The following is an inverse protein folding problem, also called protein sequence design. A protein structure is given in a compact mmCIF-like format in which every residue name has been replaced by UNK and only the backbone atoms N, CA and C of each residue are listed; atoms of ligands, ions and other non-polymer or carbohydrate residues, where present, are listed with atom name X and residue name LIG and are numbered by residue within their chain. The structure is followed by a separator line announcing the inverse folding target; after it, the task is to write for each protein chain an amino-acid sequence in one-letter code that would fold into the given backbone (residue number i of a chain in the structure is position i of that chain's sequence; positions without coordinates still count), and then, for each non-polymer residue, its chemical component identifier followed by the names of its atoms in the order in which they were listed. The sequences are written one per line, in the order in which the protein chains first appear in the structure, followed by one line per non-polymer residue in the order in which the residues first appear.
data_IF_046178886523
#
_entry.id   IF_046178886523
#
_cell.length_a   1.000
_cell.length_b   1.000
_cell.length_c   1.000
_cell.angle_alpha   90.00
_cell.angle_beta   90.00
_cell.angle_gamma   90.00
#
_symmetry.space_group_name_H-M   'P 1'
#
loop_
_entity.id
_entity.type
_entity.pdbx_description
1 polymer ?
#
# COMPACT_ATOMS: atom_id res chain seq x y z
N UNK A 1 -32.33 -45.38 63.86
CA UNK A 1 -31.04 -45.74 63.32
C UNK A 1 -30.92 -44.70 62.24
N UNK A 2 -30.69 -43.84 62.38
CA UNK A 2 -31.13 -42.27 61.29
C UNK A 2 -30.33 -42.68 59.94
N UNK A 3 -30.15 -42.48 58.68
CA UNK A 3 -29.26 -42.06 57.72
C UNK A 3 -29.45 -41.02 57.43
N UNK A 4 -28.59 -39.55 57.26
CA UNK A 4 -28.54 -38.84 57.18
C UNK A 4 -28.36 -38.38 55.21
N UNK A 5 -28.95 -38.15 54.83
CA UNK A 5 -28.60 -37.85 53.64
C UNK A 5 -27.90 -36.27 53.04
N UNK A 6 -26.73 -36.29 52.72
CA UNK A 6 -25.96 -35.06 52.50
C UNK A 6 -26.06 -34.73 51.04
N UNK A 7 -27.00 -33.45 50.38
CA UNK A 7 -27.18 -33.22 49.01
C UNK A 7 -26.22 -31.97 48.77
N UNK A 8 -25.38 -32.99 48.19
CA UNK A 8 -24.17 -31.94 47.46
C UNK A 8 -24.67 -31.00 46.33
N UNK A 9 -24.33 -29.46 46.72
CA UNK A 9 -25.17 -28.86 45.13
C UNK A 9 -23.67 -28.24 44.80
N UNK A 10 -23.12 -28.83 43.47
CA UNK A 10 -22.55 -28.24 42.60
C UNK A 10 -22.53 -27.18 41.96
N UNK A 11 -21.59 -26.11 42.24
CA UNK A 11 -21.61 -24.86 41.95
C UNK A 11 -21.03 -24.84 40.71
N UNK A 12 -21.81 -24.70 39.67
CA UNK A 12 -21.59 -24.40 38.18
C UNK A 12 -20.45 -23.38 37.90
N UNK A 13 -19.08 -23.14 38.10
CA UNK A 13 -18.67 -21.78 37.67
C UNK A 13 -18.26 -21.25 36.34
N UNK A 14 -19.36 -20.52 35.78
CA UNK A 14 -19.40 -19.50 34.58
C UNK A 14 -17.86 -19.10 34.39
N UNK A 15 -17.12 -19.80 34.00
CA UNK A 15 -15.87 -19.23 32.64
C UNK A 15 -16.36 -17.72 32.47
N UNK A 16 -16.33 -16.74 32.65
CA UNK A 16 -15.82 -15.49 32.23
C UNK A 16 -14.75 -15.44 30.89
N UNK A 17 -15.26 -15.58 29.75
CA UNK A 17 -14.47 -15.28 28.47
C UNK A 17 -14.11 -13.44 28.66
N UNK A 18 -12.27 -13.44 28.92
CA UNK A 18 -12.16 -12.09 29.39
C UNK A 18 -11.20 -11.78 27.77
N UNK A 19 -12.86 -11.48 26.87
CA UNK A 19 -12.27 -10.41 25.68
C UNK A 19 -11.25 -10.02 26.32
N UNK A 20 -10.32 -10.45 25.46
CA UNK A 20 -8.78 -9.95 24.94
C UNK A 20 -8.69 -8.37 24.17
N UNK A 21 -8.50 -7.25 24.97
CA UNK A 21 -8.30 -6.40 24.69
C UNK A 21 -7.93 -6.42 23.52
N UNK A 22 -8.10 -5.84 22.36
CA UNK A 22 -7.43 -5.50 21.29
C UNK A 22 -6.29 -4.78 21.10
N UNK A 23 -5.02 -5.11 20.93
CA UNK A 23 -4.19 -4.15 20.78
C UNK A 23 -4.42 -2.98 19.86
N UNK A 24 -4.72 -1.90 20.66
CA UNK A 24 -4.57 -0.31 19.87
C UNK A 24 -3.47 0.05 19.35
N UNK A 25 -3.48 -0.10 17.87
CA UNK A 25 -2.03 0.16 17.27
C UNK A 25 -1.62 1.73 17.64
N UNK A 26 -0.13 1.55 18.21
CA UNK A 26 0.45 3.00 17.89
C UNK A 26 -0.33 4.30 17.02
N UNK A 27 -0.44 5.18 17.32
CA UNK A 27 -0.89 6.21 16.10
C UNK A 27 0.55 6.39 15.41
N UNK A 28 0.14 6.38 14.30
CA UNK A 28 1.01 5.84 13.46
C UNK A 28 0.89 7.37 12.75
N UNK A 29 2.45 8.18 12.84
CA UNK A 29 2.37 9.56 12.18
C UNK A 29 2.04 9.08 11.04
N UNK A 30 0.97 10.33 10.33
CA UNK A 30 0.42 10.55 9.40
C UNK A 30 1.69 10.70 7.77
N UNK A 31 1.19 9.65 6.73
CA UNK A 31 1.95 9.51 5.94
C UNK A 31 1.83 10.44 4.23
N UNK A 32 2.26 11.60 4.29
CA UNK A 32 2.45 11.91 2.63
C UNK A 32 2.88 11.17 1.58
N UNK A 33 1.99 10.34 1.11
CA UNK A 33 2.49 9.59 -0.13
C UNK A 33 2.63 10.39 -1.54
N UNK A 34 4.06 10.31 -2.36
CA UNK A 34 3.75 11.05 -3.79
C UNK A 34 3.55 10.05 -4.49
N UNK A 35 2.51 10.22 -5.45
CA UNK A 35 1.84 9.33 -6.38
C UNK A 35 2.62 9.17 -7.55
N UNK A 36 3.49 8.26 -7.60
CA UNK A 36 4.34 7.71 -9.04
C UNK A 36 5.78 9.17 -9.15
N UNK A 37 6.05 8.93 -7.88
CA UNK A 37 7.20 10.40 -7.89
C UNK A 37 6.43 11.95 -7.53
N UNK A 38 6.80 12.33 -8.64
CA UNK A 38 6.54 14.31 -8.55
C UNK A 38 6.18 14.46 -10.15
N UNK A 39 4.94 13.90 -10.66
CA UNK A 39 4.72 14.02 -11.95
C UNK A 39 4.44 15.22 -12.80
N UNK A 40 4.30 16.30 -11.50
CA UNK A 40 3.92 17.76 -12.17
C UNK A 40 5.58 18.60 -12.82
N UNK A 41 6.80 17.75 -12.24
CA UNK A 41 8.04 18.12 -12.62
C UNK A 41 8.43 17.22 -13.19
N UNK A 42 8.75 15.61 -12.76
CA UNK A 42 9.05 15.08 -13.67
C UNK A 42 8.32 14.10 -14.64
N UNK A 43 8.74 13.17 -15.30
CA UNK A 43 8.18 12.01 -15.99
C UNK A 43 7.70 11.02 -14.82
N UNK A 44 6.26 10.29 -14.67
CA UNK A 44 6.04 9.60 -13.58
C UNK A 44 7.12 8.37 -13.06
N UNK A 45 6.88 7.68 -12.05
CA UNK A 45 7.48 6.30 -12.65
C UNK A 45 9.01 6.26 -13.01
N UNK A 46 9.82 7.45 -12.50
CA UNK A 46 11.15 8.00 -13.48
C UNK A 46 12.12 8.18 -11.88
N UNK A 47 13.05 7.63 -11.78
CA UNK A 47 14.42 7.90 -11.06
C UNK A 47 14.56 9.77 -10.59
N UNK A 48 14.55 10.31 -11.68
CA UNK A 48 13.94 11.99 -11.08
C UNK A 48 12.67 12.66 -10.43
N UNK A 49 11.61 11.90 -10.77
CA UNK A 49 10.25 11.63 -10.37
C UNK A 49 10.26 11.28 -8.58
N UNK A 50 11.26 10.38 -8.27
CA UNK A 50 11.38 9.84 -7.48
C UNK A 50 11.80 10.59 -6.06
N UNK A 51 13.47 11.15 -6.86
CA UNK A 51 14.37 11.84 -5.95
C UNK A 51 13.39 13.45 -5.69
N UNK A 52 12.77 14.03 -6.61
CA UNK A 52 11.88 15.14 -6.54
C UNK A 52 10.89 15.00 -5.05
N UNK A 53 10.43 13.83 -5.36
CA UNK A 53 9.11 13.68 -4.60
C UNK A 53 9.52 13.40 -2.91
N UNK A 54 11.02 13.02 -3.30
CA UNK A 54 12.14 12.58 -1.87
C UNK A 54 12.38 14.13 -0.94
N UNK A 55 12.77 14.79 -1.82
CA UNK A 55 13.19 16.73 -1.64
C UNK A 55 11.85 17.15 -1.40
N UNK A 56 10.72 16.98 -1.80
CA UNK A 56 10.01 17.80 -1.69
C UNK A 56 9.30 17.09 -0.34
N UNK A 57 10.00 16.69 0.76
CA UNK A 57 9.24 15.37 2.40
C UNK A 57 8.17 14.91 1.71
N UNK A 58 8.01 13.66 0.69
CA UNK A 58 7.48 12.21 0.95
C UNK A 58 7.42 11.72 1.82
N UNK A 59 6.86 11.24 2.60
CA UNK A 59 7.22 10.26 4.04
C UNK A 59 6.90 8.65 2.94
N UNK A 60 6.54 8.39 1.59
CA UNK A 60 6.44 7.44 0.64
C UNK A 60 6.37 7.54 -0.18
N UNK A 61 7.21 6.57 -1.42
CA UNK A 61 6.27 7.42 -2.99
C UNK A 61 6.21 5.93 -3.06
N UNK A 62 5.03 6.24 -4.13
CA UNK A 62 4.26 5.18 -4.75
C UNK A 62 4.44 4.85 -5.98
N UNK A 63 4.82 3.82 -6.50
CA UNK A 63 5.37 3.34 -7.82
C UNK A 63 4.54 2.09 -8.51
N UNK A 64 4.18 2.51 -9.45
CA UNK A 64 3.81 0.93 -10.36
C UNK A 64 4.35 -0.15 -10.75
N UNK A 65 4.56 -0.98 -10.53
CA UNK A 65 5.12 -1.69 -10.80
C UNK A 65 4.63 -3.03 -12.01
N UNK A 66 5.28 -3.64 -12.55
CA UNK A 66 5.06 -4.58 -14.27
C UNK A 66 6.06 -4.90 -14.70
N UNK A 67 5.68 -6.83 -15.65
CA UNK A 67 7.09 -6.84 -15.67
C UNK A 67 7.31 -6.87 -17.33
N UNK A 68 8.63 -6.98 -17.50
CA UNK A 68 8.72 -6.90 -18.77
C UNK A 68 8.38 -8.43 -19.44
N UNK A 69 8.98 -8.96 -20.75
CA UNK A 69 8.89 -10.24 -21.27
C UNK A 69 9.98 -11.30 -20.80
N UNK A 70 10.65 -10.59 -20.47
CA UNK A 70 11.77 -11.53 -19.10
C UNK A 70 11.67 -11.58 -17.93
N UNK A 71 10.87 -11.36 -17.39
CA UNK A 71 10.39 -11.02 -16.15
C UNK A 71 11.14 -10.12 -14.88
N UNK A 72 11.82 -8.94 -15.87
CA UNK A 72 12.30 -8.12 -15.21
C UNK A 72 11.12 -7.24 -14.43
N UNK A 73 11.66 -6.77 -13.21
CA UNK A 73 10.23 -5.54 -12.69
C UNK A 73 10.96 -4.15 -13.08
N UNK A 74 9.75 -3.40 -13.85
CA UNK A 74 9.82 -1.94 -13.85
C UNK A 74 8.76 -1.22 -13.42
N UNK A 75 9.22 0.06 -13.65
CA UNK A 75 8.84 1.08 -12.95
C UNK A 75 7.24 1.62 -14.32
N UNK A 76 6.11 1.13 -14.27
CA UNK A 76 4.90 1.62 -15.73
C UNK A 76 3.71 1.46 -14.64
N UNK A 77 2.63 2.28 -15.03
CA UNK A 77 1.40 2.42 -14.72
C UNK A 77 0.84 1.41 -15.74
N UNK A 78 1.11 1.71 -17.27
CA UNK A 78 0.17 1.47 -17.78
C UNK A 78 0.98 0.03 -18.63
N UNK A 79 -0.20 -0.59 -19.37
CA UNK A 79 0.63 -2.21 -20.07
C UNK A 79 1.18 -1.65 -21.31
N UNK A 80 1.31 -0.77 -21.64
CA UNK A 80 2.13 -0.47 -22.52
C UNK A 80 2.80 0.87 -22.64
N UNK A 81 3.66 1.15 -23.79
CA UNK A 81 4.57 2.45 -23.98
C UNK A 81 4.01 3.89 -24.48
N UNK A 82 3.12 3.60 -24.90
CA UNK A 82 2.50 4.70 -25.48
C UNK A 82 2.03 6.15 -25.32
N UNK A 83 1.25 5.86 -23.74
CA UNK A 83 1.10 7.30 -23.18
C UNK A 83 2.59 7.73 -22.86
N UNK A 84 3.56 7.56 -22.26
CA UNK A 84 4.69 8.40 -21.91
C UNK A 84 5.90 8.05 -22.76
N UNK A 85 5.89 7.35 -23.61
CA UNK A 85 6.96 6.91 -24.66
C UNK A 85 6.84 7.56 -25.98
N UNK A 86 5.15 6.91 -26.55
CA UNK A 86 4.95 7.25 -28.13
C UNK A 86 5.45 5.91 -28.56
N UNK A 87 5.82 4.44 -27.81
CA UNK A 87 5.85 3.38 -28.39
C UNK A 87 4.37 2.89 -28.38
N UNK A 88 4.08 1.74 -29.70
CA UNK A 88 2.57 1.12 -30.11
C UNK A 88 3.06 -0.25 -29.41
N UNK A 89 3.54 -0.21 -28.23
CA UNK A 89 4.28 -1.56 -28.09
C UNK A 89 3.90 -1.88 -26.37
N UNK A 90 3.40 -3.30 -26.20
CA UNK A 90 3.28 -3.75 -24.68
C UNK A 90 4.39 -3.93 -24.24
N UNK A 91 4.18 -3.67 -22.76
CA UNK A 91 5.44 -3.72 -22.15
C UNK A 91 5.87 -5.41 -21.71
N UNK A 92 4.79 -6.52 -22.01
CA UNK A 92 5.10 -7.81 -22.11
C UNK A 92 5.88 -8.33 -23.34
N UNK A 93 5.47 -7.69 -23.99
CA UNK A 93 5.92 -7.59 -25.56
C UNK A 93 7.55 -7.60 -25.58
N UNK A 94 8.27 -6.86 -25.17
CA UNK A 94 9.80 -6.73 -25.06
C UNK A 94 10.39 -6.81 -23.72
N UNK A 95 11.61 -7.20 -23.53
CA UNK A 95 12.76 -6.92 -22.76
C UNK A 95 12.90 -6.48 -22.04
N UNK A 96 13.83 -6.43 -20.85
CA UNK A 96 14.09 -5.42 -20.48
C UNK A 96 15.65 -4.06 -20.75
N UNK A 97 16.15 -5.21 -22.15
CA UNK A 97 17.23 -4.71 -22.72
C UNK A 97 16.90 -3.80 -23.80
N UNK A 98 15.34 -4.26 -24.82
CA UNK A 98 14.67 -4.02 -25.67
C UNK A 98 13.78 -2.39 -25.05
N UNK A 99 13.37 -2.44 -23.73
CA UNK A 99 12.65 -1.23 -22.82
C UNK A 99 13.95 -0.20 -22.24
N UNK A 100 15.08 -0.50 -22.43
CA UNK A 100 16.13 0.35 -21.78
C UNK A 100 16.36 1.35 -23.20
N UNK A 101 16.33 0.34 -24.15
CA UNK A 101 16.79 1.05 -25.94
C UNK A 101 15.76 2.49 -26.45
N UNK A 102 14.25 1.89 -26.04
CA UNK A 102 12.77 2.55 -26.20
C UNK A 102 12.79 3.77 -25.36
N UNK A 103 13.16 3.70 -24.44
CA UNK A 103 13.10 4.42 -23.32
C UNK A 103 14.53 5.15 -22.97
N UNK A 104 15.61 5.32 -23.40
CA UNK A 104 16.76 6.26 -23.86
C UNK A 104 17.03 5.67 -22.07
N UNK A 105 16.79 4.77 -21.68
CA UNK A 105 17.11 4.16 -20.12
C UNK A 105 16.56 4.80 -18.81
N UNK A 106 15.68 5.82 -19.27
CA UNK A 106 14.59 6.76 -18.33
C UNK A 106 13.40 5.93 -17.71
N UNK A 107 13.58 5.04 -18.27
CA UNK A 107 12.42 3.72 -17.67
C UNK A 107 13.13 3.00 -16.63
N UNK A 108 13.17 2.89 -15.34
CA UNK A 108 14.07 2.27 -14.65
C UNK A 108 13.14 0.90 -14.05
N UNK A 109 14.50 0.06 -13.62
CA UNK A 109 13.81 -1.51 -12.78
C UNK A 109 13.41 -1.09 -11.68
N UNK A 110 12.86 -1.55 -10.80
CA UNK A 110 12.44 -1.72 -9.20
C UNK A 110 13.92 -1.90 -8.57
N UNK A 111 14.89 -2.62 -9.74
CA UNK A 111 16.25 -2.28 -8.34
C UNK A 111 17.17 -0.82 -8.57
N UNK A 112 17.00 -0.52 -9.42
CA UNK A 112 16.80 1.22 -9.57
C UNK A 112 16.75 1.70 -8.53
N UNK A 113 14.79 2.00 -8.76
CA UNK A 113 14.33 2.37 -7.75
C UNK A 113 14.43 2.22 -6.53
N UNK A 114 14.41 1.02 -5.86
CA UNK A 114 15.05 0.76 -4.51
C UNK A 114 16.40 1.46 -3.83
N UNK A 115 17.38 0.89 -4.61
CA UNK A 115 18.74 1.54 -4.91
C UNK A 115 18.82 2.97 -4.36
N UNK A 116 17.77 3.82 -4.90
CA UNK A 116 17.57 5.09 -5.23
C UNK A 116 17.29 6.04 -3.90
N UNK A 117 15.92 5.01 -3.53
CA UNK A 117 15.19 5.63 -2.20
C UNK A 117 15.54 4.93 -1.01
N UNK A 118 16.76 4.77 -0.80
CA UNK A 118 17.35 4.21 0.38
C UNK A 118 17.38 5.25 1.72
N UNK A 119 16.68 5.30 2.63
CA UNK A 119 16.54 5.78 3.92
C UNK A 119 14.94 6.10 3.85
N UNK A 120 14.45 5.96 2.89
CA UNK A 120 12.81 6.40 2.02
C UNK A 120 12.09 5.21 2.27
N UNK A 121 10.78 5.42 2.26
CA UNK A 121 9.88 4.33 2.19
C UNK A 121 9.32 4.14 0.60
N UNK A 122 9.31 2.86 0.75
CA UNK A 122 8.50 2.94 -1.37
C UNK A 122 7.22 2.21 -1.27
N UNK A 123 5.88 2.41 -1.74
CA UNK A 123 4.68 2.04 -1.56
C UNK A 123 4.61 1.64 -2.94
N UNK A 124 4.61 -0.32 -3.34
CA UNK A 124 4.39 -0.65 -4.91
C UNK A 124 3.08 -0.66 -4.66
N UNK A 125 2.84 -0.18 -5.45
CA UNK A 125 0.89 -1.02 -6.67
C UNK A 125 1.89 -1.66 -7.32
N UNK A 126 0.68 -2.89 -7.51
CA UNK A 126 0.93 -4.60 -8.14
C UNK A 126 -0.46 -4.12 -8.94
N UNK A 127 -0.84 -3.84 -9.97
CA UNK A 127 -2.20 -4.21 -10.65
C UNK A 127 -2.48 -5.08 -11.13
N UNK A 128 -1.43 -6.00 -11.04
CA UNK A 128 -1.65 -7.80 -11.94
C UNK A 128 -0.50 -8.45 -11.08
N UNK A 129 -1.34 -9.62 -10.33
CA UNK A 129 -0.85 -10.57 -10.01
C UNK A 129 0.43 -11.22 -10.40
N UNK A 130 0.38 -11.44 -11.70
CA UNK A 130 1.63 -11.57 -12.20
C UNK A 130 3.06 -11.52 -12.06
N UNK A 131 2.89 -10.13 -11.31
CA UNK A 131 4.29 -9.45 -11.33
C UNK A 131 4.95 -9.60 -9.71
N UNK A 132 3.79 -9.95 -9.13
CA UNK A 132 3.94 -9.92 -7.36
C UNK A 132 5.24 -11.18 -6.82
N UNK A 133 5.70 -12.16 -7.82
CA UNK A 133 6.83 -13.34 -7.45
C UNK A 133 7.60 -12.49 -7.57
N UNK A 134 8.30 -11.95 -8.89
CA UNK A 134 9.23 -11.03 -9.21
C UNK A 134 9.65 -10.28 -8.27
N UNK A 135 8.26 -9.25 -8.29
CA UNK A 135 8.60 -7.66 -7.07
C UNK A 135 9.22 -8.05 -5.77
N UNK A 136 8.51 -9.15 -5.15
CA UNK A 136 8.89 -9.67 -3.58
C UNK A 136 10.15 -10.12 -3.65
N UNK A 137 10.62 -10.54 -4.91
CA UNK A 137 12.27 -11.69 -4.92
C UNK A 137 12.93 -10.30 -4.71
N UNK A 138 12.71 -9.59 -6.02
CA UNK A 138 13.70 -8.32 -6.24
C UNK A 138 13.97 -7.39 -4.88
N UNK A 139 12.89 -7.26 -3.93
CA UNK A 139 12.43 -6.22 -2.65
C UNK A 139 13.59 -7.24 -1.54
N UNK A 140 13.87 -8.31 -1.60
CA UNK A 140 14.37 -8.83 -0.62
C UNK A 140 15.68 -9.21 -1.11
N UNK A 141 16.23 -9.53 -2.19
CA UNK A 141 17.83 -9.58 -2.98
C UNK A 141 18.24 -8.30 -2.71
N UNK A 142 17.50 -7.10 -3.12
CA UNK A 142 17.75 -5.25 -2.38
C UNK A 142 18.04 -4.78 -1.23
N UNK A 143 17.69 -5.91 -0.19
CA UNK A 143 17.80 -5.96 1.29
C UNK A 143 16.45 -4.52 1.66
N UNK A 144 15.62 -4.85 1.12
CA UNK A 144 14.39 -3.21 1.11
C UNK A 144 13.05 -3.61 1.76
N UNK A 145 12.92 -4.86 2.32
CA UNK A 145 12.14 -5.14 2.96
C UNK A 145 11.21 -4.74 3.86
N UNK A 146 12.07 -4.31 5.05
CA UNK A 146 11.25 -3.23 5.90
C UNK A 146 11.47 -2.00 5.81
N UNK A 147 11.53 -1.00 4.67
CA UNK A 147 11.01 0.15 4.19
C UNK A 147 10.03 0.00 3.11
N UNK A 148 9.75 -1.20 2.75
CA UNK A 148 8.65 -1.79 1.28
C UNK A 148 7.01 -1.99 2.04
N UNK A 149 5.92 -1.27 1.40
CA UNK A 149 4.83 -1.80 1.87
C UNK A 149 4.28 -1.70 0.06
N UNK A 150 3.11 -3.41 0.16
CA UNK A 150 2.69 -3.13 -1.46
C UNK A 150 1.46 -3.16 -1.30
N UNK A 151 0.67 -2.01 -2.40
CA UNK A 151 -0.70 -2.21 -2.54
C UNK A 151 -1.26 -3.02 -3.83
N UNK A 152 -2.74 -3.11 -3.79
CA UNK A 152 -3.52 -3.59 -5.28
C UNK A 152 -4.85 -4.30 -4.59
N UNK A 153 -5.26 -4.75 -5.88
CA UNK A 153 -6.46 -5.60 -5.12
C UNK A 153 -6.37 -7.11 -4.76
N UNK A 154 -7.73 -7.38 -3.81
CA UNK A 154 -7.05 -8.94 -3.47
C UNK A 154 -6.33 -10.29 -4.07
N UNK A 155 -6.59 -10.59 -5.20
CA UNK A 155 -5.48 -11.09 -6.07
C UNK A 155 -4.11 -10.82 -6.03
N UNK A 156 -3.86 -9.12 -6.36
CA UNK A 156 -2.14 -9.53 -5.82
C UNK A 156 -2.29 -9.37 -4.21
N UNK A 157 -2.80 -9.06 -3.48
CA UNK A 157 -2.36 -8.80 -1.87
C UNK A 157 -2.19 -10.41 -1.63
N UNK A 158 -3.21 -11.10 -2.11
CA UNK A 158 -2.89 -12.11 -1.51
C UNK A 158 -1.77 -13.41 -2.16
N UNK A 159 -1.60 -12.93 -3.11
CA UNK A 159 0.09 -13.31 -3.89
C UNK A 159 1.03 -12.93 -3.13
N UNK A 160 0.92 -11.72 -2.45
CA UNK A 160 2.21 -10.71 -1.36
C UNK A 160 2.05 -11.76 -0.88
N UNK A 161 1.17 -11.74 0.07
CA UNK A 161 0.97 -12.74 1.24
C UNK A 161 1.52 -13.91 1.49
N UNK A 162 1.11 -14.77 0.33
CA UNK A 162 2.17 -16.36 0.10
C UNK A 162 3.49 -16.07 0.01
N UNK A 163 3.73 -14.98 -0.76
CA UNK A 163 5.64 -14.76 -1.08
C UNK A 163 6.41 -14.55 -0.16
N UNK A 164 5.43 -13.77 0.87
CA UNK A 164 6.13 -13.22 2.02
C UNK A 164 4.84 -12.46 3.30
N UNK A 165 5.32 -13.60 4.38
CA UNK A 165 3.96 -13.93 5.39
C UNK A 165 4.26 -12.75 6.40
N UNK A 166 5.22 -11.83 5.97
CA UNK A 166 5.87 -10.89 7.11
C UNK A 166 5.28 -9.40 5.92
N UNK A 167 5.10 -9.28 5.09
CA UNK A 167 5.05 -8.49 3.86
C UNK A 167 3.84 -6.96 4.64
N UNK A 168 4.47 -5.88 4.46
CA UNK A 168 3.37 -5.03 4.89
C UNK A 168 2.36 -4.82 3.88
N UNK A 169 0.93 -5.10 3.64
CA UNK A 169 0.03 -5.05 2.54
C UNK A 169 -0.59 -4.07 2.61
N UNK A 170 -1.31 -3.13 1.88
CA UNK A 170 -2.43 -2.38 1.53
C UNK A 170 -3.51 -2.44 0.58
N UNK A 171 -4.44 -3.11 1.16
CA UNK A 171 -5.83 -3.51 0.35
C UNK A 171 -6.55 -2.90 -0.22
N UNK A 172 -6.53 -2.69 -1.69
CA UNK A 172 -7.08 -0.86 -2.65
C UNK A 172 -8.91 -2.01 -2.88
N UNK A 173 -9.48 -1.22 -2.09
CA UNK A 173 -11.01 -1.68 -1.91
C UNK A 173 -11.79 -0.10 -2.23
N UNK A 174 -12.89 -0.71 -3.28
CA UNK A 174 -13.38 -0.24 -4.03
C UNK A 174 -14.98 0.05 -3.76
N UNK A 175 -15.64 -0.26 -2.44
CA UNK A 175 -16.83 0.37 -2.20
C UNK A 175 -17.03 0.51 -0.57
N UNK A 176 -17.84 1.35 -0.02
CA UNK A 176 -17.82 1.53 1.27
C UNK A 176 -18.34 0.14 1.95
N UNK A 177 -18.68 -0.51 1.73
CA UNK A 177 -19.07 -2.18 2.12
C UNK A 177 -17.73 -2.33 2.57
N UNK A 178 -18.06 -3.22 4.10
CA UNK A 178 -16.56 -3.62 4.47
C UNK A 178 -15.62 -5.19 3.29
N UNK A 179 -14.69 -5.11 3.46
CA UNK A 179 -14.36 -6.65 3.42
C UNK A 179 -15.12 -7.65 3.74
N UNK A 180 -14.80 -8.79 2.90
CA UNK A 180 -15.34 -10.33 3.94
C UNK A 180 -13.86 -10.42 5.13
N UNK A 181 -14.78 -10.77 6.48
CA UNK A 181 -13.84 -11.09 7.32
C UNK A 181 -12.86 -12.08 7.00
N UNK A 182 -13.46 -13.45 6.52
CA UNK A 182 -12.33 -14.30 5.34
C UNK A 182 -11.27 -14.00 5.14
N UNK A 183 -11.96 -12.39 4.25
CA UNK A 183 -10.42 -12.27 2.97
C UNK A 183 -9.65 -11.24 4.25
N UNK A 184 -10.05 -10.74 5.08
CA UNK A 184 -9.22 -10.13 5.70
C UNK A 184 -8.45 -11.00 6.71
N UNK A 185 -8.51 -12.04 6.83
CA UNK A 185 -8.01 -12.53 8.25
C UNK A 185 -7.28 -13.81 7.44
N UNK A 186 -7.03 -13.72 5.49
CA UNK A 186 -6.16 -14.75 5.51
C UNK A 186 -5.24 -13.38 4.57
N UNK A 187 -5.47 -12.34 4.37
CA UNK A 187 -4.83 -11.32 4.38
C UNK A 187 -3.83 -10.85 5.35
N UNK A 188 -4.53 -10.64 6.47
CA UNK A 188 -3.94 -9.28 7.43
C UNK A 188 -3.33 -8.43 6.86
N UNK A 189 -4.37 -7.32 6.33
CA UNK A 189 -3.51 -5.99 5.78
C UNK A 189 -3.49 -5.29 6.88
N UNK A 190 -2.42 -4.00 7.08
CA UNK A 190 -2.21 -3.48 7.93
C UNK A 190 -3.30 -1.96 7.44
N UNK A 191 -3.37 -1.97 6.08
CA UNK A 191 -3.88 -1.11 5.62
C UNK A 191 -5.40 -1.05 4.35
N UNK A 192 -6.65 0.01 4.42
CA UNK A 192 -7.20 -0.15 3.29
C UNK A 192 -6.95 1.12 2.78
N UNK A 193 -6.84 0.61 1.37
CA UNK A 193 -6.76 1.79 0.24
C UNK A 193 -7.65 2.19 -0.49
N UNK A 194 -8.08 3.47 -0.59
CA UNK A 194 -9.68 4.06 -0.84
C UNK A 194 -9.28 5.06 -2.09
N UNK A 195 -9.92 5.07 -2.65
CA UNK A 195 -10.45 6.36 -3.63
C UNK A 195 -11.00 7.20 -2.68
N UNK A 196 -10.43 8.58 -2.77
CA UNK A 196 -10.79 9.70 -1.99
C UNK A 196 -12.30 10.21 -2.10
N UNK A 197 -12.50 9.61 -3.04
CA UNK A 197 -14.46 9.85 -2.83
C UNK A 197 -14.85 9.12 -2.05
N UNK A 198 -14.85 7.62 -1.47
CA UNK A 198 -15.18 6.88 -0.74
C UNK A 198 -15.58 7.62 0.81
N UNK A 199 -14.06 8.38 1.25
CA UNK A 199 -13.81 8.14 2.57
C UNK A 199 -14.47 9.13 3.23
N UNK A 200 -15.30 8.86 4.42
CA UNK A 200 -15.69 9.48 5.25
C UNK A 200 -15.35 9.28 7.02
N UNK A 201 -15.31 10.70 8.00
CA UNK A 201 -14.71 9.61 9.01
C UNK A 201 -15.62 9.01 9.75
N UNK A 202 -16.90 8.71 9.28
CA UNK A 202 -17.10 7.36 9.66
C UNK A 202 -16.42 5.75 9.29
N UNK A 203 -16.33 6.05 7.80
CA UNK A 203 -15.64 4.84 7.46
C UNK A 203 -14.46 5.06 8.08
N UNK A 204 -14.03 5.81 8.03
CA UNK A 204 -12.22 6.17 8.65
C UNK A 204 -12.45 5.03 10.42
N UNK A 205 -13.37 5.92 10.93
CA UNK A 205 -13.23 5.36 12.76
C UNK A 205 -13.95 3.71 12.38
N UNK A 206 -14.53 3.21 11.63
CA UNK A 206 -14.83 1.59 11.52
C UNK A 206 -13.84 1.09 11.35
N UNK A 207 -12.77 1.57 10.46
CA UNK A 207 -11.50 0.91 10.35
C UNK A 207 -10.66 0.32 11.25
N UNK A 208 -10.34 2.42 12.09
CA UNK A 208 -9.63 2.07 12.89
C UNK A 208 -9.96 1.47 13.91
N UNK A 209 -11.69 0.96 14.61
CA UNK A 209 -12.08 0.14 15.24
C UNK A 209 -11.75 -1.56 15.21
N UNK A 210 -11.28 -1.88 13.52
CA UNK A 210 -10.93 -2.89 13.21
C UNK A 210 -9.54 -3.04 13.40
N UNK A 211 -9.14 -2.50 14.03
CA UNK A 211 -7.15 -2.08 13.72
C UNK A 211 -6.41 -1.73 12.47
N UNK A 212 -7.09 -0.88 11.37
CA UNK A 212 -6.93 -0.88 10.29
C UNK A 212 -6.43 0.45 9.67
N UNK A 213 -5.32 0.54 9.35
CA UNK A 213 -5.11 2.42 8.96
C UNK A 213 -5.69 2.58 7.69
N UNK A 214 -6.16 3.65 7.45
CA UNK A 214 -6.46 4.27 6.31
C UNK A 214 -6.02 5.21 5.61
N UNK A 215 -5.20 4.87 4.08
CA UNK A 215 -4.69 5.36 3.30
C UNK A 215 -5.86 5.72 2.15
N UNK A 216 -5.79 6.95 1.54
CA UNK A 216 -6.72 7.75 -0.06
C UNK A 216 -5.86 8.20 -0.74
N UNK A 217 -6.22 7.62 -2.17
CA UNK A 217 -5.83 7.92 -3.09
C UNK A 217 -6.91 8.51 -4.48
N UNK A 218 -6.61 9.54 -5.61
CA UNK A 218 -5.43 9.94 -5.82
C UNK A 218 -5.82 11.50 -5.38
N UNK A 219 -5.16 12.74 -4.54
CA UNK A 219 -6.51 13.50 -4.13
C UNK A 219 -5.14 14.72 -4.12
N UNK A 220 -5.23 15.03 -5.62
CA UNK A 220 -4.79 16.64 -5.96
C UNK A 220 -5.04 17.84 -5.89
N UNK A 221 -6.48 18.31 -5.09
CA UNK A 221 -6.40 19.69 -4.26
C UNK A 221 -6.53 19.75 -3.47
N UNK A 222 -5.93 21.40 -2.78
CA UNK A 222 -5.81 21.51 -1.23
C UNK A 222 -7.19 21.26 -0.71
N UNK A 223 -8.37 21.17 -1.26
CA UNK A 223 -9.97 21.20 -0.35
C UNK A 223 -10.15 19.45 -0.02
N UNK A 224 -9.45 18.52 -1.54
CA UNK A 224 -10.15 17.14 -0.93
C UNK A 224 -8.80 16.87 0.08
N UNK A 225 -7.89 17.12 -0.10
CA UNK A 225 -6.71 17.14 1.22
C UNK A 225 -7.06 17.69 2.59
N UNK A 226 -7.52 19.08 2.58
CA UNK A 226 -7.95 19.09 3.86
C UNK A 226 -9.19 18.39 4.41
N UNK A 227 -10.13 18.00 3.70
CA UNK A 227 -11.53 17.18 3.84
C UNK A 227 -10.80 15.72 4.24
N UNK A 228 -10.19 15.33 3.73
CA UNK A 228 -9.47 13.77 3.69
C UNK A 228 -8.14 13.50 5.39
N UNK A 229 -7.85 14.79 5.72
CA UNK A 229 -6.94 15.18 7.17
C UNK A 229 -7.91 15.29 8.00
N UNK A 230 -8.98 15.77 7.61
CA UNK A 230 -10.52 16.42 8.74
C UNK A 230 -10.98 14.87 9.12
N UNK A 231 -10.88 13.92 7.91
CA UNK A 231 -11.69 13.02 8.34
C UNK A 231 -10.75 11.81 9.05
N UNK A 232 -9.81 12.16 9.13
CA UNK A 232 -8.62 11.10 10.10
C UNK A 232 -7.87 10.30 9.65
N UNK A 233 -7.92 10.40 8.27
CA UNK A 233 -6.76 9.10 7.86
C UNK A 233 -5.43 9.44 7.94
N UNK A 234 -4.91 8.11 7.41
CA UNK A 234 -3.36 7.68 8.30
C UNK A 234 -2.84 7.96 7.00
N UNK A 235 -2.85 8.27 5.60
CA UNK A 235 -1.90 8.48 4.76
C UNK A 235 -3.13 9.09 3.55
N UNK A 236 -2.52 10.06 2.56
CA UNK A 236 -2.84 10.51 1.57
C UNK A 236 -1.94 10.30 0.69
N UNK A 237 -2.49 9.75 -0.43
CA UNK A 237 -1.66 9.67 -1.84
C UNK A 237 -2.13 10.64 -2.88
N UNK A 238 -1.11 11.57 -3.00
CA UNK A 238 -1.00 12.83 -4.28
C UNK A 238 0.05 12.74 -5.19
N UNK A 239 -0.77 13.55 -6.67
CA UNK A 239 0.21 14.04 -7.49
C UNK A 239 1.22 15.43 -7.18
N UNK A 240 0.48 15.59 -5.92
CA UNK A 240 0.88 17.31 -5.46
C UNK A 240 1.52 17.11 -4.10
N UNK A 241 2.49 16.34 -4.33
CA UNK A 241 3.20 16.49 -2.35
C UNK A 241 3.86 17.59 -1.69
N UNK A 242 4.29 18.81 -2.72
CA UNK A 242 4.33 20.23 -2.39
C UNK A 242 3.15 20.44 -1.85
N UNK A 243 1.56 20.72 -2.41
CA UNK A 243 1.08 20.81 -1.79
C UNK A 243 0.46 20.07 -0.78
N UNK A 244 0.16 18.73 -0.43
CA UNK A 244 0.29 18.20 1.04
C UNK A 244 0.69 18.37 2.07
N UNK A 245 2.14 18.70 1.58
CA UNK A 245 3.44 19.13 2.76
C UNK A 245 3.42 20.09 3.08
N UNK A 246 2.77 21.55 2.58
CA UNK A 246 1.89 22.72 3.30
C UNK A 246 0.83 22.94 4.06
N UNK A 247 -0.11 21.23 3.89
CA UNK A 247 -1.18 21.48 4.66
C UNK A 247 -0.57 20.64 6.61
N UNK A 248 0.27 20.42 6.19
CA UNK A 248 0.99 19.53 7.21
C UNK A 248 1.14 20.13 8.83
N UNK A 249 1.61 20.35 9.72
CA UNK A 249 2.37 20.79 10.43
C UNK A 249 3.65 20.66 10.62
N UNK A 250 4.52 21.40 10.90
CA UNK A 250 5.84 21.49 10.19
C UNK A 250 6.72 20.80 11.21
#
# INVERSE_FOLDING_TARGET
MAITDTKDTGSRGADALVAGAVPTAPATAFTAVAHRGDPYVHRENTLPSIRSALRAGAGAVEIDVRLTRDGVPVLLHDADLWRLWRHDVRLCAVSAAELRELTDGELPTLREALAETVGGRLFIDLPDASAVTETVAEVHASGAADRVYYCGGPASMLAVRRADAEAETALSWTTVAPPRATLLAELRPRWLNYRFGLVSPELVARNHADGLLVSAWTADTRFTMRRLLAAGVDAITTNRIDALRSLMPG
#
